data_IF_199732199446
#
_entry.id   IF_199732199446
#
_cell.length_a   1.000
_cell.length_b   1.000
_cell.length_c   1.000
_cell.angle_alpha   90.00
_cell.angle_beta   90.00
_cell.angle_gamma   90.00
#
_symmetry.space_group_name_H-M   'P 1'
#
loop_
_entity.id
_entity.type
_entity.pdbx_description
1 polymer ?
#
# COMPACT_ATOMS: atom_id res chain seq x y z
N UNK A 1 -13.35 66.48 -3.69
CA UNK A 1 -11.95 65.30 -3.73
C UNK A 1 -11.90 64.64 -2.78
N UNK A 2 -12.96 63.35 -3.66
CA UNK A 2 -12.84 61.77 -2.90
C UNK A 2 -11.90 60.98 -3.13
N UNK A 3 -11.20 60.82 -1.70
CA UNK A 3 -9.84 59.65 -2.03
C UNK A 3 -11.06 58.59 -1.75
N UNK A 4 -10.58 57.73 -3.15
CA UNK A 4 -10.76 56.02 -3.01
C UNK A 4 -9.82 55.25 -2.53
N UNK A 5 -9.83 54.81 -1.00
CA UNK A 5 -9.21 53.34 -0.38
C UNK A 5 -9.17 52.38 -0.95
N UNK A 6 -8.05 52.14 -1.62
CA UNK A 6 -7.57 50.88 -2.58
C UNK A 6 -7.28 49.75 -1.42
N UNK A 7 -8.39 49.21 -0.27
CA UNK A 7 -8.28 48.11 0.82
C UNK A 7 -7.11 47.40 -0.56
N UNK A 8 -5.92 47.06 -0.60
CA UNK A 8 -5.01 45.78 -0.75
C UNK A 8 -5.98 44.84 -0.16
N UNK A 9 -5.71 43.54 -0.97
CA UNK A 9 -6.35 41.97 -0.49
C UNK A 9 -4.78 41.97 -0.32
N UNK A 10 -4.56 41.96 0.79
CA UNK A 10 -3.03 40.75 0.74
C UNK A 10 -3.86 39.46 0.57
N UNK A 11 -3.20 39.01 -0.56
CA UNK A 11 -3.03 37.14 -0.77
C UNK A 11 -2.18 36.78 0.01
N UNK A 12 -2.42 36.47 1.25
CA UNK A 12 -2.40 35.22 2.14
C UNK A 12 -1.77 34.19 1.35
N UNK A 13 -0.04 34.19 1.17
CA UNK A 13 0.10 32.93 0.49
C UNK A 13 0.33 32.15 1.58
N UNK A 14 -0.65 30.63 1.56
CA UNK A 14 -0.50 29.88 2.78
C UNK A 14 0.45 28.86 2.33
N UNK A 15 1.59 29.48 3.08
CA UNK A 15 2.29 28.35 3.23
C UNK A 15 2.09 27.09 4.06
N UNK A 16 2.90 26.01 3.53
CA UNK A 16 2.51 24.94 3.85
C UNK A 16 3.11 24.57 5.73
N UNK A 17 1.94 24.19 6.62
CA UNK A 17 2.12 24.00 7.92
C UNK A 17 2.48 22.77 8.04
N UNK A 18 2.36 22.89 9.25
CA UNK A 18 2.62 21.24 9.78
C UNK A 18 1.43 21.36 11.12
N UNK A 19 -0.12 20.67 10.79
CA UNK A 19 -0.94 20.35 11.89
C UNK A 19 -0.41 19.09 12.52
N UNK A 20 -0.57 19.13 14.22
CA UNK A 20 -0.34 18.14 14.64
C UNK A 20 -1.92 17.55 15.62
N UNK A 21 -1.47 16.03 15.55
CA UNK A 21 -3.09 15.25 16.51
C UNK A 21 -2.40 14.31 17.49
N UNK A 22 -2.87 14.39 18.34
CA UNK A 22 -2.61 13.86 19.68
C UNK A 22 -3.65 13.44 20.90
N UNK A 23 -4.00 12.48 21.15
CA UNK A 23 -4.73 11.79 22.00
C UNK A 23 -4.74 12.22 22.99
N UNK A 24 -3.69 12.94 23.93
CA UNK A 24 -3.70 13.75 25.18
C UNK A 24 -4.02 15.23 25.27
N UNK A 25 -4.43 15.77 23.99
CA UNK A 25 -4.84 17.03 23.86
C UNK A 25 -3.92 17.99 23.68
N UNK A 26 -2.26 17.71 23.94
CA UNK A 26 -1.60 18.27 23.78
C UNK A 26 -1.26 19.17 22.17
N UNK A 27 -1.78 18.80 20.94
CA UNK A 27 -1.68 19.15 19.69
C UNK A 27 -2.84 19.94 19.60
N UNK A 28 -2.86 20.78 18.32
CA UNK A 28 -3.77 21.60 17.30
C UNK A 28 -4.93 20.79 17.45
N UNK A 29 -5.31 19.22 17.19
CA UNK A 29 -6.70 18.64 17.11
C UNK A 29 -6.19 17.19 17.80
N UNK A 30 -7.51 16.31 18.41
CA UNK A 30 -8.03 15.32 18.59
C UNK A 30 -7.66 13.85 17.82
N UNK A 31 -8.31 14.27 17.11
CA UNK A 31 -9.29 13.39 15.98
C UNK A 31 -8.71 14.14 14.71
N UNK A 32 -7.92 12.94 13.56
CA UNK A 32 -7.50 13.26 12.80
C UNK A 32 -8.84 13.73 11.17
N UNK A 33 -10.11 13.21 11.48
CA UNK A 33 -10.48 13.84 10.55
C UNK A 33 -10.58 15.02 10.38
N UNK A 34 -10.45 15.58 11.86
CA UNK A 34 -11.10 17.62 12.16
C UNK A 34 -9.80 17.80 11.31
N UNK A 35 -8.40 17.20 11.99
CA UNK A 35 -7.04 17.99 10.98
C UNK A 35 -7.32 17.69 9.44
N UNK A 36 -7.80 16.60 9.27
CA UNK A 36 -7.71 16.58 7.54
C UNK A 36 -8.72 17.91 7.36
N UNK A 37 -10.00 17.85 7.73
CA UNK A 37 -11.20 19.19 7.14
C UNK A 37 -10.81 20.40 7.55
N UNK A 38 -9.37 21.20 8.07
CA UNK A 38 -8.80 21.95 8.00
C UNK A 38 -7.49 22.25 6.97
N UNK A 39 -7.09 21.09 6.62
CA UNK A 39 -5.47 21.01 5.80
C UNK A 39 -6.03 21.74 4.05
N UNK A 40 -4.80 22.45 3.54
CA UNK A 40 -5.12 22.87 2.48
C UNK A 40 -3.91 22.68 1.93
N UNK A 41 -3.48 23.20 0.81
CA UNK A 41 -2.55 22.25 -0.25
C UNK A 41 -1.17 22.97 0.39
N UNK A 42 -0.67 21.70 0.17
CA UNK A 42 1.02 21.78 0.89
C UNK A 42 0.86 21.17 2.59
N UNK A 43 0.02 21.46 2.83
CA UNK A 43 -0.17 20.87 4.47
C UNK A 43 0.33 19.51 5.02
N UNK A 44 1.43 19.33 6.02
CA UNK A 44 1.46 17.83 6.90
C UNK A 44 0.65 17.79 7.86
N UNK A 45 -0.29 16.74 7.82
CA UNK A 45 -0.72 16.45 9.32
C UNK A 45 0.01 15.07 10.02
N UNK A 46 0.81 15.58 10.81
CA UNK A 46 1.62 14.77 11.76
C UNK A 46 0.69 14.25 13.07
N UNK A 47 0.15 13.27 12.96
CA UNK A 47 -0.40 11.95 13.58
C UNK A 47 0.45 11.71 14.89
N UNK A 48 0.54 12.11 16.09
CA UNK A 48 0.79 11.16 17.27
C UNK A 48 0.87 9.38 17.21
N UNK A 49 1.66 8.48 18.07
CA UNK A 49 1.43 7.09 17.92
C UNK A 49 0.03 7.11 18.79
N UNK A 50 -0.60 5.86 18.77
CA UNK A 50 -2.09 5.83 19.45
C UNK A 50 -3.44 5.43 18.48
N UNK A 51 -3.94 4.38 18.83
CA UNK A 51 -5.16 4.11 18.15
C UNK A 51 -6.33 5.28 18.81
N UNK A 52 -6.62 5.91 16.86
CA UNK A 52 -7.90 7.11 16.89
C UNK A 52 -8.76 5.99 16.48
N UNK A 53 -10.00 6.48 17.16
CA UNK A 53 -11.44 5.66 16.70
C UNK A 53 -11.98 6.80 16.53
N UNK A 54 -11.99 6.35 14.91
CA UNK A 54 -12.42 7.54 14.30
C UNK A 54 -14.67 7.30 14.16
N UNK A 55 -15.26 8.42 14.43
CA UNK A 55 -16.57 8.72 13.65
C UNK A 55 -16.94 8.93 12.64
N UNK A 56 -15.96 9.65 12.10
CA UNK A 56 -15.96 10.11 10.75
C UNK A 56 -15.38 9.70 10.08
N UNK A 57 -14.95 9.39 8.15
CA UNK A 57 -13.58 9.44 7.96
C UNK A 57 -13.10 10.46 7.87
N UNK A 58 -11.61 10.03 7.88
CA UNK A 58 -10.51 10.70 7.21
C UNK A 58 -10.47 11.66 5.88
N UNK A 59 -11.26 12.86 5.32
CA UNK A 59 -11.64 12.54 4.02
C UNK A 59 -10.01 14.03 3.56
N UNK A 60 -9.46 13.49 2.79
CA UNK A 60 -8.92 14.24 2.06
C UNK A 60 -9.51 14.66 0.57
N UNK A 61 -10.09 16.32 0.64
CA UNK A 61 -11.10 16.84 -0.95
C UNK A 61 -10.04 18.00 -1.32
N UNK A 62 -9.47 18.33 -2.66
CA UNK A 62 -8.99 19.14 -3.31
C UNK A 62 -7.77 19.18 -3.35
N UNK A 63 -7.25 19.46 -1.66
CA UNK A 63 -5.38 19.78 -2.16
C UNK A 63 -4.44 19.37 -1.90
N UNK A 64 -3.90 19.36 -2.03
CA UNK A 64 -2.29 18.08 -1.84
C UNK A 64 -1.60 18.42 -0.26
N UNK A 65 -2.05 16.79 0.36
CA UNK A 65 -1.82 17.28 1.41
C UNK A 65 -0.67 15.78 2.64
N UNK A 66 -0.52 16.05 3.13
CA UNK A 66 0.54 14.61 3.63
C UNK A 66 0.19 14.78 4.94
N UNK A 67 -0.19 12.92 4.97
CA UNK A 67 -0.54 12.53 6.65
C UNK A 67 0.39 11.78 6.98
N UNK A 68 1.47 12.11 8.27
CA UNK A 68 2.69 11.44 8.66
C UNK A 68 2.23 10.87 10.36
N UNK A 69 1.94 9.46 10.10
CA UNK A 69 2.08 9.08 11.48
C UNK A 69 3.42 8.67 12.00
N UNK A 70 3.27 8.04 13.43
CA UNK A 70 4.61 7.58 13.86
C UNK A 70 5.22 6.28 13.96
N UNK A 71 5.97 5.86 14.48
CA UNK A 71 6.87 4.42 13.78
C UNK A 71 6.89 3.85 15.56
N UNK A 72 7.29 2.67 15.45
CA UNK A 72 7.33 1.89 16.89
C UNK A 72 9.31 2.20 16.71
N UNK A 73 9.83 1.21 17.84
CA UNK A 73 11.40 1.06 18.36
C UNK A 73 12.21 0.07 16.73
N UNK A 74 10.65 -0.09 16.10
CA UNK A 74 11.30 -1.15 14.61
C UNK A 74 11.09 -0.72 13.18
N UNK A 75 10.78 0.70 13.35
CA UNK A 75 10.20 0.89 12.28
C UNK A 75 8.93 0.98 11.58
N UNK A 76 7.46 0.06 12.37
CA UNK A 76 6.22 -0.62 11.89
C UNK A 76 5.58 0.51 12.64
N UNK A 77 4.40 1.48 11.36
CA UNK A 77 3.18 2.18 12.03
C UNK A 77 2.69 1.73 13.46
N UNK A 78 2.42 2.77 14.34
CA UNK A 78 2.37 3.25 15.27
C UNK A 78 1.08 4.21 15.60
N UNK A 79 0.68 5.00 14.70
CA UNK A 79 -0.37 5.52 14.07
C UNK A 79 -1.96 4.87 13.89
N UNK A 80 -2.77 4.28 14.43
CA UNK A 80 -3.64 3.65 14.33
C UNK A 80 -4.79 4.20 13.59
N UNK A 81 -5.79 3.89 12.03
CA UNK A 81 -6.76 4.82 12.39
C UNK A 81 -8.00 3.34 12.33
N UNK A 82 -8.88 3.66 13.01
CA UNK A 82 -9.43 2.88 13.45
C UNK A 82 -11.60 3.08 13.32
N UNK A 83 -12.21 2.37 12.30
CA UNK A 83 -13.39 2.68 11.80
C UNK A 83 -14.41 1.90 12.61
N UNK A 84 -13.88 1.71 13.20
CA UNK A 84 -14.80 0.70 14.38
C UNK A 84 -16.23 -0.07 13.87
N UNK A 85 -15.85 -1.04 12.96
CA UNK A 85 -16.86 -2.15 11.98
C UNK A 85 -17.14 -0.76 11.50
N UNK A 86 -17.50 0.60 10.93
CA UNK A 86 -18.64 1.52 10.58
C UNK A 86 -17.78 2.40 9.40
N UNK A 87 -18.49 2.81 8.30
CA UNK A 87 -17.90 3.47 7.10
C UNK A 87 -16.93 3.69 6.99
N UNK A 88 -15.91 3.98 5.86
CA UNK A 88 -14.52 4.05 5.67
C UNK A 88 -13.44 5.25 6.50
N UNK A 89 -12.29 4.23 6.47
CA UNK A 89 -11.38 4.84 7.17
C UNK A 89 -10.30 6.21 6.46
N UNK A 90 -9.92 6.16 5.56
CA UNK A 90 -9.95 7.41 4.75
C UNK A 90 -9.93 7.14 3.35
N UNK A 91 -10.29 8.36 2.47
CA UNK A 91 -11.12 8.74 1.98
C UNK A 91 -9.70 9.86 0.82
N UNK A 92 -9.24 9.26 -0.36
CA UNK A 92 -8.27 10.70 -0.79
C UNK A 92 -9.20 11.12 -2.51
N UNK A 93 -9.43 12.08 -2.79
CA UNK A 93 -10.03 13.00 -3.62
C UNK A 93 -9.67 14.12 -3.96
N UNK A 94 -8.37 14.14 -4.70
CA UNK A 94 -7.71 14.89 -5.04
C UNK A 94 -8.41 16.09 -6.08
N UNK A 95 -8.06 17.11 -6.66
CA UNK A 95 -8.16 18.21 -7.63
C UNK A 95 -7.04 17.65 -8.65
N UNK A 96 -7.14 17.99 -9.99
CA UNK A 96 -6.46 17.82 -11.01
C UNK A 96 -4.78 18.51 -10.97
N UNK A 97 -3.75 18.00 -10.60
CA UNK A 97 -2.29 18.03 -10.50
C UNK A 97 -1.94 18.20 -8.92
N UNK A 98 -2.75 17.64 -7.79
CA UNK A 98 -3.27 17.33 -6.61
C UNK A 98 -1.97 16.22 -6.54
N UNK A 99 -1.65 16.50 -5.07
CA UNK A 99 -0.46 14.94 -4.84
C UNK A 99 -1.08 14.65 -3.16
N UNK A 100 -0.99 13.38 -3.01
CA UNK A 100 -1.39 13.08 -1.62
C UNK A 100 -0.10 12.02 -1.49
N UNK A 101 0.72 12.12 -0.18
CA UNK A 101 1.46 11.08 0.45
C UNK A 101 0.93 10.36 1.93
N UNK A 102 0.88 9.41 2.53
CA UNK A 102 -0.06 8.89 3.29
C UNK A 102 1.80 7.63 4.06
N UNK A 103 2.03 8.48 5.02
CA UNK A 103 3.00 7.33 5.48
C UNK A 103 2.89 7.08 7.42
N UNK A 104 3.52 5.56 7.62
CA UNK A 104 3.41 5.33 8.87
C UNK A 104 2.04 4.96 9.48
N UNK A 105 1.25 4.78 8.60
CA UNK A 105 -0.36 5.09 9.22
C UNK A 105 -0.55 3.34 9.16
N UNK A 106 -1.73 2.82 10.54
CA UNK A 106 -2.74 1.48 10.12
C UNK A 106 -3.75 2.07 9.71
N UNK A 107 -4.23 1.29 8.87
CA UNK A 107 -5.79 1.84 8.10
C UNK A 107 -6.51 0.29 8.56
N UNK A 108 -7.41 0.44 9.52
CA UNK A 108 -8.18 -1.02 10.31
C UNK A 108 -9.74 -0.54 10.69
N UNK A 109 -10.56 -1.76 10.06
CA UNK A 109 -11.72 -1.88 11.29
C UNK A 109 -12.58 -1.12 9.91
N UNK A 110 -12.49 -0.64 9.22
CA UNK A 110 -13.71 -0.34 8.13
C UNK A 110 -14.33 -0.73 7.76
N UNK A 111 -15.72 -0.52 7.47
CA UNK A 111 -17.07 -1.01 6.64
C UNK A 111 -17.78 -0.13 6.23
N UNK A 112 -17.79 -0.44 4.65
CA UNK A 112 -17.79 0.80 3.95
C UNK A 112 -18.96 -0.26 2.49
N UNK A 113 -19.41 0.36 1.78
CA UNK A 113 -19.50 -0.66 0.29
C UNK A 113 -18.67 -0.84 -0.42
N UNK A 114 -17.57 0.17 -0.73
CA UNK A 114 -16.53 0.06 -1.61
C UNK A 114 -15.37 0.58 -0.73
N UNK A 115 -14.03 -0.38 -0.44
CA UNK A 115 -13.12 -0.13 -0.12
C UNK A 115 -13.44 0.51 1.59
N UNK A 116 -13.27 -0.94 2.20
CA UNK A 116 -13.51 -0.51 3.49
C UNK A 116 -12.71 0.47 4.45
N UNK A 117 -11.40 0.08 4.25
CA UNK A 117 -10.20 1.04 4.94
C UNK A 117 -10.00 2.13 4.17
N UNK A 118 -9.99 2.04 2.69
CA UNK A 118 -9.27 2.96 1.98
C UNK A 118 -10.16 3.58 0.21
N UNK A 119 -10.71 4.30 0.06
CA UNK A 119 -10.70 4.91 -0.89
C UNK A 119 -10.20 6.15 -1.74
N UNK A 120 -9.14 5.43 -2.97
CA UNK A 120 -8.83 6.67 -3.69
C UNK A 120 -9.25 6.98 -5.12
N UNK A 121 -9.62 7.75 -5.43
CA UNK A 121 -10.16 8.69 -7.08
C UNK A 121 -9.75 9.97 -7.64
N UNK A 122 -9.02 9.06 -8.66
CA UNK A 122 -8.41 9.90 -9.28
C UNK A 122 -7.46 11.21 -9.29
N UNK A 123 -6.35 10.27 -8.28
CA UNK A 123 -5.61 10.99 -7.23
C UNK A 123 -4.49 10.65 -8.07
N UNK A 124 -2.91 11.12 -7.94
CA UNK A 124 -1.61 10.44 -7.75
C UNK A 124 -1.69 10.74 -6.04
N UNK A 125 -1.51 9.32 -5.67
CA UNK A 125 -1.47 9.25 -4.31
C UNK A 125 0.11 8.15 -3.75
N UNK A 126 0.81 8.40 -2.97
CA UNK A 126 2.01 7.13 -2.44
C UNK A 126 1.68 7.55 -1.11
N UNK A 127 1.63 5.60 -0.65
CA UNK A 127 1.69 5.03 0.85
C UNK A 127 2.97 4.53 0.81
N UNK A 128 3.72 4.72 1.92
CA UNK A 128 4.66 4.11 2.73
C UNK A 128 4.91 3.48 3.62
N UNK A 129 5.30 2.66 4.09
CA UNK A 129 4.92 1.64 5.11
C UNK A 129 3.54 2.01 5.71
N UNK A 130 2.78 1.33 5.24
CA UNK A 130 1.09 1.45 5.86
C UNK A 130 0.98 -0.01 5.69
N UNK A 131 -0.30 -0.32 6.69
CA UNK A 131 -0.95 -1.27 6.89
C UNK A 131 -2.38 -1.38 6.61
N UNK A 132 -2.94 -2.00 5.98
CA UNK A 132 -4.59 -1.56 5.59
C UNK A 132 -4.75 -3.06 5.92
N UNK A 133 -5.50 -3.44 6.98
CA UNK A 133 -5.87 -4.43 7.26
C UNK A 133 -7.19 -4.13 8.64
N UNK A 134 -7.99 -5.85 7.97
CA UNK A 134 -9.08 -5.87 9.23
C UNK A 134 -10.35 -4.97 8.31
N UNK A 135 -10.07 -4.80 7.27
CA UNK A 135 -11.43 -3.63 6.11
C UNK A 135 -12.49 -4.62 5.93
N UNK A 136 -13.11 -4.26 5.58
CA UNK A 136 -14.99 -5.39 5.24
C UNK A 136 -15.67 -3.82 3.98
N UNK A 137 -15.57 -4.48 2.62
CA UNK A 137 -16.92 -4.12 1.80
C UNK A 137 -17.59 -4.54 1.32
N UNK A 138 -19.02 -4.67 1.43
CA UNK A 138 -20.35 -5.17 0.82
C UNK A 138 -20.27 -5.53 -0.60
N UNK A 139 -19.41 -4.74 -1.51
CA UNK A 139 -19.60 -5.24 -2.84
C UNK A 139 -17.93 -5.14 -3.64
N UNK A 140 -17.35 -4.41 -3.39
CA UNK A 140 -16.16 -4.34 -4.03
C UNK A 140 -14.58 -3.70 -3.52
N UNK A 141 -13.52 -4.44 -3.25
CA UNK A 141 -12.55 -4.09 -2.73
C UNK A 141 -12.55 -4.00 -1.38
N UNK A 142 -12.38 -5.41 0.10
CA UNK A 142 -12.16 -5.16 1.03
C UNK A 142 -11.74 -4.11 1.88
N UNK A 143 -10.35 -4.23 1.31
CA UNK A 143 -9.90 -2.98 2.01
C UNK A 143 -9.59 -2.12 1.53
N UNK A 144 -9.61 -1.75 0.14
CA UNK A 144 -9.48 -0.63 -0.83
C UNK A 144 -10.48 -1.23 -1.72
N UNK A 145 -10.83 0.71 -2.53
CA UNK A 145 -11.14 0.96 -3.91
C UNK A 145 -10.80 1.86 -4.51
N UNK A 146 -9.59 1.68 -5.29
CA UNK A 146 -8.93 2.51 -6.22
C UNK A 146 -9.10 2.74 -7.61
N UNK A 147 -9.60 3.92 -7.85
CA UNK A 147 -9.44 4.61 -9.31
C UNK A 147 -8.79 5.98 -9.48
N UNK A 148 -7.71 5.61 -10.23
CA UNK A 148 -7.52 6.64 -11.15
C UNK A 148 -7.56 7.09 -12.51
N UNK A 149 -6.52 7.49 -13.32
CA UNK A 149 -6.59 8.16 -14.28
C UNK A 149 -5.41 7.51 -14.69
N UNK A 150 -4.86 7.24 -16.34
CA UNK A 150 -3.73 7.07 -16.84
C UNK A 150 -2.65 7.83 -16.63
N UNK A 151 -1.99 7.85 -16.12
CA UNK A 151 -0.51 8.62 -16.02
C UNK A 151 -0.44 9.00 -14.64
N UNK A 152 -1.47 8.88 -13.75
CA UNK A 152 -1.53 8.93 -12.09
C UNK A 152 -1.37 7.96 -11.05
N UNK A 153 -0.17 7.14 -11.31
CA UNK A 153 -0.02 5.85 -10.53
C UNK A 153 -0.56 6.55 -9.18
N UNK A 154 -1.43 4.91 -8.35
CA UNK A 154 -1.31 4.72 -7.13
C UNK A 154 -0.37 3.65 -6.71
N UNK A 155 0.63 4.41 -5.52
CA UNK A 155 1.65 3.67 -5.15
C UNK A 155 1.66 3.40 -3.67
N UNK A 156 2.05 1.94 -3.66
CA UNK A 156 2.29 1.50 -2.80
C UNK A 156 3.93 0.84 -1.85
N UNK A 157 4.46 1.44 -1.19
CA UNK A 157 5.89 1.17 -0.73
C UNK A 157 5.94 0.50 0.29
N UNK A 158 6.78 -0.63 0.55
CA UNK A 158 6.85 -0.99 2.28
C UNK A 158 5.49 -1.11 2.59
N UNK A 159 4.49 -1.56 2.21
CA UNK A 159 3.25 -1.90 2.84
C UNK A 159 2.90 -2.94 3.43
N UNK A 160 2.27 -3.37 4.14
CA UNK A 160 1.43 -4.57 4.34
C UNK A 160 -0.49 -4.33 4.55
N UNK A 161 -0.86 -5.43 3.36
CA UNK A 161 -2.43 -5.77 2.95
C UNK A 161 -2.93 -6.94 3.32
N UNK A 162 -3.36 -7.48 4.44
CA UNK A 162 -3.63 -8.48 5.12
C UNK A 162 -5.14 -8.72 5.67
N UNK A 163 -5.70 -9.39 5.78
CA UNK A 163 -7.23 -10.35 6.35
C UNK A 163 -8.08 -8.91 6.02
N UNK A 164 -8.20 -8.32 4.66
CA UNK A 164 -9.26 -7.48 4.02
C UNK A 164 -10.05 -8.24 3.73
N UNK A 165 -11.40 -7.96 3.80
CA UNK A 165 -12.55 -9.13 3.32
C UNK A 165 -13.87 -8.22 2.52
N UNK A 166 -14.11 -9.17 1.58
CA UNK A 166 -15.28 -8.39 0.58
C UNK A 166 -16.21 -9.42 0.71
N UNK A 167 -17.41 -9.28 1.26
CA UNK A 167 -18.64 -10.31 1.52
C UNK A 167 -20.17 -9.72 1.81
N UNK A 168 -21.22 -9.83 0.97
CA UNK A 168 -22.37 -9.43 0.83
C UNK A 168 -23.54 -10.41 1.82
N UNK A 169 -24.54 -10.10 2.78
CA UNK A 169 -25.26 -10.65 3.29
C UNK A 169 -26.65 -11.42 2.52
N UNK A 170 -26.25 -11.51 0.75
CA UNK A 170 -27.48 -11.90 0.43
C UNK A 170 -27.01 -11.83 -1.30
N UNK A 171 -25.50 -11.10 -1.80
CA UNK A 171 -25.33 -11.38 -3.39
C UNK A 171 -24.15 -11.79 -3.33
N UNK A 172 -23.35 -12.76 -3.94
CA UNK A 172 -22.16 -13.79 -4.18
C UNK A 172 -21.86 -12.61 -5.26
N UNK A 173 -21.04 -11.30 -4.91
CA UNK A 173 -21.01 -9.97 -5.60
C UNK A 173 -19.68 -9.46 -5.26
N UNK A 174 -19.09 -9.98 -4.11
CA UNK A 174 -17.49 -9.44 -3.61
C UNK A 174 -16.56 -9.92 -4.29
N UNK A 175 -15.54 -8.83 -5.38
CA UNK A 175 -14.53 -9.23 -5.73
C UNK A 175 -13.25 -8.15 -5.01
N UNK A 176 -12.10 -8.58 -5.00
CA UNK A 176 -11.04 -8.18 -4.47
C UNK A 176 -11.01 -8.19 -2.84
N UNK A 177 -10.64 -8.83 -2.54
CA UNK A 177 -10.38 -9.08 -0.62
C UNK A 177 -9.41 -7.98 -0.25
N UNK A 178 -7.99 -7.64 -0.82
CA UNK A 178 -7.65 -6.49 -0.38
C UNK A 178 -7.71 -5.43 -0.90
N UNK A 179 -8.24 -5.52 -2.55
CA UNK A 179 -8.76 -3.97 -2.74
C UNK A 179 -9.16 -4.14 -4.46
N UNK A 180 -10.05 -3.42 -4.86
CA UNK A 180 -10.52 -3.64 -6.08
C UNK A 180 -9.71 -2.31 -6.81
N UNK A 181 -9.19 -2.65 -8.12
CA UNK A 181 -8.70 -1.50 -9.22
C UNK A 181 -9.58 -1.17 -10.25
N UNK A 182 -10.44 -0.17 -10.20
CA UNK A 182 -11.64 0.31 -10.88
C UNK A 182 -10.89 0.82 -12.42
N UNK A 183 -9.78 1.03 -12.25
CA UNK A 183 -9.55 1.93 -13.60
C UNK A 183 -7.67 2.59 -13.45
N UNK A 184 -6.86 2.29 -14.05
CA UNK A 184 -4.88 2.71 -13.73
C UNK A 184 -4.32 2.23 -12.87
N UNK A 185 -3.32 2.83 -13.52
CA UNK A 185 -2.00 1.72 -12.72
C UNK A 185 -1.73 1.99 -11.54
N UNK A 186 -1.73 1.09 -10.69
CA UNK A 186 -1.52 0.64 -9.19
C UNK A 186 -0.14 -0.20 -8.75
N UNK A 187 1.11 0.78 -8.36
CA UNK A 187 2.28 -0.05 -8.40
C UNK A 187 2.36 -0.47 -6.79
N UNK A 188 2.73 -1.77 -6.89
CA UNK A 188 3.11 -2.22 -5.36
C UNK A 188 4.66 -2.89 -5.51
N UNK A 189 5.36 -1.96 -4.11
CA UNK A 189 6.89 -2.20 -4.37
C UNK A 189 7.29 -2.52 -3.02
N UNK A 190 7.94 -4.00 -3.13
CA UNK A 190 8.30 -4.02 -1.60
C UNK A 190 7.17 -4.77 -0.47
N UNK A 191 5.70 -4.91 -1.33
CA UNK A 191 4.81 -5.04 -0.46
C UNK A 191 4.20 -6.45 -0.31
N UNK A 192 3.69 -6.63 0.95
CA UNK A 192 3.36 -7.69 0.74
C UNK A 192 1.61 -8.05 1.19
N UNK A 193 0.93 -8.51 0.20
CA UNK A 193 -0.57 -8.73 0.28
C UNK A 193 -0.92 -10.31 0.85
N UNK A 194 -1.45 -10.48 1.47
CA UNK A 194 -1.61 -11.52 2.47
C UNK A 194 -2.91 -11.97 3.07
N UNK A 195 -3.48 -12.86 3.35
CA UNK A 195 -4.65 -13.90 3.96
C UNK A 195 -6.16 -12.92 3.54
N UNK A 196 -6.36 -12.03 2.69
CA UNK A 196 -7.55 -11.28 2.39
C UNK A 196 -8.14 -12.19 1.70
N UNK A 197 -9.36 -11.82 1.40
CA UNK A 197 -10.92 -13.02 1.30
C UNK A 197 -12.07 -12.17 0.25
N UNK A 198 -12.13 -13.00 -0.53
CA UNK A 198 -13.43 -11.98 -1.49
C UNK A 198 -14.51 -13.41 -1.57
N UNK A 199 -16.05 -13.35 -1.70
CA UNK A 199 -16.93 -13.80 -1.74
C UNK A 199 -16.71 -14.93 -3.56
N UNK A 200 -16.30 -13.81 -4.18
CA UNK A 200 -16.56 -14.32 -5.87
C UNK A 200 -15.05 -14.51 -6.68
N UNK A 201 -14.18 -13.66 -6.65
CA UNK A 201 -13.03 -13.71 -7.08
C UNK A 201 -11.98 -12.76 -6.63
N UNK A 202 -10.50 -12.82 -6.73
CA UNK A 202 -9.17 -11.92 -6.65
C UNK A 202 -9.47 -11.82 -4.92
N UNK A 203 -9.08 -12.84 -4.20
CA UNK A 203 -9.29 -12.77 -2.78
C UNK A 203 -8.51 -11.61 -2.35
N UNK A 204 -7.00 -11.46 -2.93
CA UNK A 204 -6.59 -10.42 -3.01
C UNK A 204 -6.76 -9.23 -3.72
N UNK A 205 -6.05 -9.31 -4.94
CA UNK A 205 -6.69 -8.01 -5.66
C UNK A 205 -8.05 -8.21 -7.03
N UNK A 206 -8.85 -7.45 -6.98
CA UNK A 206 -9.62 -8.09 -8.44
C UNK A 206 -10.05 -6.40 -9.20
N UNK A 207 -9.88 -6.96 -10.49
CA UNK A 207 -9.63 -5.27 -11.21
C UNK A 207 -10.46 -4.99 -12.86
N UNK A 208 -10.92 -4.38 -13.06
CA UNK A 208 -12.23 -4.40 -14.40
C UNK A 208 -10.73 -4.50 -15.61
N UNK A 209 -11.28 -4.42 -16.84
CA UNK A 209 -10.33 -4.45 -17.74
C UNK A 209 -9.90 -3.51 -18.72
N UNK A 210 -10.01 -2.07 -17.40
CA UNK A 210 -8.86 -1.04 -17.35
C UNK A 210 -7.78 -0.68 -16.16
N UNK A 211 -8.09 -1.71 -15.71
CA UNK A 211 -7.11 -1.59 -14.02
C UNK A 211 -6.14 -2.38 -14.17
N UNK A 212 -4.80 -1.99 -14.04
CA UNK A 212 -3.60 -2.51 -14.02
C UNK A 212 -2.95 -2.71 -12.48
N UNK A 213 -1.53 -3.52 -12.29
CA UNK A 213 -0.94 -3.60 -11.20
C UNK A 213 0.46 -4.09 -11.66
N UNK A 214 1.34 -2.85 -11.01
CA UNK A 214 2.82 -3.56 -11.23
C UNK A 214 3.57 -4.35 -10.29
N UNK A 215 3.67 -5.31 -10.03
CA UNK A 215 4.31 -5.60 -8.96
C UNK A 215 6.16 -5.78 -8.75
N UNK A 216 6.69 -5.07 -8.70
CA UNK A 216 8.22 -5.04 -7.86
C UNK A 216 8.59 -5.36 -6.42
N UNK A 217 9.39 -6.45 -6.17
CA UNK A 217 9.76 -6.80 -4.78
C UNK A 217 8.69 -7.24 -4.19
N UNK A 218 7.51 -7.49 -5.14
CA UNK A 218 6.27 -8.08 -4.12
C UNK A 218 5.55 -9.27 -4.02
N UNK A 219 5.02 -9.64 -3.10
CA UNK A 219 4.33 -10.83 -2.43
C UNK A 219 3.08 -11.00 -2.70
N UNK A 220 1.86 -11.49 -3.49
CA UNK A 220 0.62 -11.64 -3.01
C UNK A 220 0.33 -12.98 -2.89
N UNK A 221 0.39 -13.35 -1.74
CA UNK A 221 -0.12 -14.68 -1.24
C UNK A 221 -1.21 -15.07 -0.23
N UNK A 222 -1.59 -16.49 -0.07
CA UNK A 222 -2.75 -16.79 0.55
C UNK A 222 -4.00 -15.78 0.79
N UNK A 223 -4.45 -15.23 -0.34
CA UNK A 223 -5.37 -14.83 -0.95
C UNK A 223 -6.23 -15.64 -1.14
N UNK A 224 -7.62 -15.62 -0.64
CA UNK A 224 -8.77 -16.51 -0.84
C UNK A 224 -9.80 -16.04 -1.68
N UNK A 225 -10.20 -16.80 -2.50
CA UNK A 225 -11.21 -16.49 -3.16
C UNK A 225 -12.92 -17.23 -3.33
N UNK A 226 -13.29 -17.78 -2.58
CA UNK A 226 -14.66 -18.72 -2.47
C UNK A 226 -15.05 -19.43 -3.52
N UNK A 227 -15.07 -18.92 -5.08
CA UNK A 227 -15.88 -19.51 -5.60
C UNK A 227 -15.29 -20.00 -6.77
N UNK A 228 -13.67 -19.45 -7.21
CA UNK A 228 -12.91 -19.77 -7.90
C UNK A 228 -11.36 -20.32 -7.37
N UNK A 229 -10.91 -21.50 -7.52
CA UNK A 229 -9.43 -21.42 -6.47
C UNK A 229 -8.66 -21.26 -7.83
N UNK A 230 -8.48 -21.22 -8.92
CA UNK A 230 -8.27 -20.62 -10.23
C UNK A 230 -7.53 -18.98 -10.51
N UNK A 231 -8.66 -18.02 -9.45
CA UNK A 231 -8.71 -17.23 -9.56
C UNK A 231 -8.57 -16.69 -8.37
N UNK A 232 -8.13 -17.19 -7.23
CA UNK A 232 -8.09 -17.13 -5.73
C UNK A 232 -7.34 -15.69 -5.23
N UNK A 233 -6.63 -15.40 -5.66
CA UNK A 233 -5.53 -14.49 -5.69
C UNK A 233 -5.86 -13.22 -6.36
N UNK A 234 -5.37 -13.36 -7.60
CA UNK A 234 -5.78 -11.74 -8.15
C UNK A 234 -6.79 -12.04 -9.83
N UNK A 235 -7.25 -11.11 -9.91
CA UNK A 235 -8.85 -11.59 -10.94
C UNK A 235 -8.89 -10.07 -12.00
N UNK A 236 -8.54 -10.51 -13.34
CA UNK A 236 -9.10 -9.34 -14.01
C UNK A 236 -7.81 -8.15 -14.66
N UNK A 237 -8.23 -7.45 -14.91
CA UNK A 237 -6.77 -6.33 -15.48
C UNK A 237 -6.01 -6.97 -16.18
N UNK A 238 -4.71 -6.06 -15.92
CA UNK A 238 -3.49 -6.45 -16.14
C UNK A 238 -2.40 -6.74 -14.95
N UNK A 239 -1.84 -7.50 -15.81
CA UNK A 239 -0.24 -7.70 -14.18
C UNK A 239 1.03 -7.46 -15.00
N UNK A 240 1.73 -6.53 -14.70
CA UNK A 240 3.15 -6.63 -14.72
C UNK A 240 3.70 -6.91 -13.61
N UNK A 241 4.91 -7.90 -13.86
CA UNK A 241 5.55 -8.25 -12.98
C UNK A 241 7.14 -7.95 -13.45
N UNK A 242 7.58 -7.29 -12.41
CA UNK A 242 8.77 -6.53 -12.57
C UNK A 242 9.76 -7.65 -11.58
N UNK A 243 9.50 -7.88 -10.16
CA UNK A 243 10.28 -8.81 -9.33
C UNK A 243 9.13 -9.19 -8.44
N UNK A 244 8.76 -10.52 -8.27
CA UNK A 244 7.67 -10.93 -7.12
C UNK A 244 6.75 -12.14 -7.24
N UNK A 245 5.92 -12.45 -6.91
CA UNK A 245 5.17 -13.61 -6.80
C UNK A 245 3.56 -13.69 -6.24
N UNK A 246 2.92 -14.33 -7.27
CA UNK A 246 1.57 -14.94 -7.10
C UNK A 246 1.63 -16.15 -6.27
N UNK A 247 1.37 -16.85 -5.29
CA UNK A 247 1.66 -18.26 -4.95
C UNK A 247 0.33 -17.91 -3.73
N UNK A 248 0.11 -19.40 -3.37
CA UNK A 248 -0.65 -19.59 -2.71
C UNK A 248 -0.38 -20.42 -1.20
N UNK A 249 0.76 -20.35 -1.08
CA UNK A 249 1.48 -20.68 0.00
C UNK A 249 2.32 -20.27 1.02
N UNK A 250 2.38 -18.56 0.69
CA UNK A 250 3.41 -17.34 0.97
C UNK A 250 4.66 -17.78 0.67
N UNK A 251 5.54 -19.15 0.00
CA UNK A 251 6.71 -19.30 -0.29
C UNK A 251 7.18 -19.27 -1.33
N UNK A 252 7.18 -17.42 -1.66
CA UNK A 252 8.00 -17.62 -2.93
C UNK A 252 9.15 -17.00 -2.55
N UNK A 253 10.03 -18.10 -2.87
CA UNK A 253 11.55 -18.05 -3.36
C UNK A 253 12.03 -16.94 -4.44
N UNK A 254 11.83 -15.74 -4.65
CA UNK A 254 12.28 -15.23 -5.94
C UNK A 254 13.31 -15.87 -6.79
N UNK A 255 12.78 -16.95 -7.64
CA UNK A 255 13.35 -17.51 -8.33
C UNK A 255 14.23 -16.78 -9.69
N UNK A 256 14.27 -15.35 -9.55
CA UNK A 256 14.89 -14.57 -10.39
C UNK A 256 16.41 -13.99 -10.05
N UNK A 257 16.44 -13.91 -9.11
CA UNK A 257 17.99 -13.60 -8.37
C UNK A 257 18.57 -15.01 -8.53
N UNK A 258 19.17 -15.12 -9.18
CA UNK A 258 19.87 -16.55 -9.53
C UNK A 258 20.95 -16.40 -7.77
N UNK A 259 21.44 -15.28 -7.71
CA UNK A 259 22.22 -15.15 -6.52
C UNK A 259 21.61 -14.96 -5.03
N UNK A 260 20.11 -14.77 -4.96
CA UNK A 260 19.86 -15.06 -3.40
C UNK A 260 19.67 -16.38 -2.85
N UNK A 261 20.35 -17.02 -2.61
CA UNK A 261 20.82 -18.28 -1.88
C UNK A 261 19.76 -18.84 -0.95
N UNK A 262 19.81 -17.61 -0.41
CA UNK A 262 18.53 -18.12 0.97
C UNK A 262 16.65 -17.56 1.03
N UNK A 263 16.78 -17.11 0.23
CA UNK A 263 15.38 -16.39 -0.84
C UNK A 263 15.13 -16.06 0.19
N UNK A 264 15.96 -14.74 0.60
CA UNK A 264 15.11 -13.49 1.82
C UNK A 264 15.60 -12.51 0.95
N UNK A 265 15.37 -12.06 -0.29
CA UNK A 265 15.36 -11.33 -1.38
C UNK A 265 16.49 -10.35 -1.12
N UNK A 266 17.47 -10.41 -0.49
CA UNK A 266 18.45 -9.33 -0.80
C UNK A 266 20.48 -10.23 -0.66
N UNK A 267 20.87 -10.23 -1.93
CA UNK A 267 22.45 -10.36 -2.37
C UNK A 267 22.88 -9.90 -1.34
N UNK A 268 23.18 -10.50 -0.31
CA UNK A 268 23.85 -9.89 0.90
C UNK A 268 25.12 -11.00 1.59
N UNK A 269 25.77 -10.61 2.55
CA UNK A 269 26.39 -11.79 3.09
C UNK A 269 26.13 -12.89 3.73
N UNK A 270 24.70 -13.29 3.78
CA UNK A 270 24.11 -14.91 3.93
C UNK A 270 23.74 -15.57 2.90
N UNK A 271 23.68 -15.22 1.37
CA UNK A 271 24.07 -15.68 0.17
C UNK A 271 25.67 -16.43 -0.14
N UNK A 272 26.26 -15.11 0.39
CA UNK A 272 27.53 -15.42 0.27
C UNK A 272 27.95 -16.48 1.31
N UNK A 273 27.50 -16.50 2.08
CA UNK A 273 27.85 -17.70 3.17
C UNK A 273 27.38 -19.15 2.38
N UNK A 274 26.31 -19.07 1.82
CA UNK A 274 25.49 -20.66 1.60
C UNK A 274 26.65 -20.51 -0.44
N UNK A 275 27.43 -19.18 -0.88
CA UNK A 275 27.57 -20.01 -2.23
C UNK A 275 29.43 -20.50 -1.33
N UNK A 276 29.99 -20.08 -0.60
CA UNK A 276 31.14 -20.80 -0.43
C UNK A 276 31.01 -21.67 0.51
N UNK A 277 29.91 -22.31 1.19
CA UNK A 277 29.61 -23.35 1.19
C UNK A 277 29.54 -24.60 0.28
N UNK A 278 29.33 -24.46 -0.95
CA UNK A 278 28.98 -25.25 -2.31
C UNK A 278 30.42 -25.02 -2.86
N UNK A 279 31.85 -24.37 -2.39
CA UNK A 279 32.89 -24.19 -3.34
C UNK A 279 33.78 -25.52 -3.45
N UNK A 280 33.83 -25.19 -5.36
CA UNK A 280 34.48 -26.32 -6.03
C UNK A 280 33.05 -27.65 -5.83
N UNK A 281 32.70 -27.68 -5.81
CA UNK A 281 30.96 -28.36 -6.31
C UNK A 281 30.16 -28.12 -7.09
N UNK A 282 29.01 -29.06 -7.75
CA UNK A 282 27.78 -28.43 -7.87
C UNK A 282 27.20 -28.06 -6.84
N UNK A 283 25.94 -27.21 -7.40
CA UNK A 283 25.06 -26.91 -6.35
C UNK A 283 24.08 -25.50 -6.67
N UNK A 284 23.60 -24.96 -5.18
CA UNK A 284 23.03 -23.78 -5.58
C UNK A 284 23.65 -22.23 -5.89
N UNK A 285 24.87 -22.67 -5.86
CA UNK A 285 26.15 -21.68 -5.40
C UNK A 285 26.46 -21.68 -6.96
N UNK A 286 25.99 -22.18 -8.20
CA UNK A 286 26.21 -22.66 -9.38
C UNK A 286 26.21 -21.00 -9.86
N UNK A 287 26.04 -20.58 -10.08
CA UNK A 287 25.33 -19.36 -10.76
C UNK A 287 25.39 -19.13 -12.34
N UNK A 288 26.57 -19.98 -13.01
CA UNK A 288 26.58 -20.08 -14.50
C UNK A 288 26.68 -21.06 -14.95
N UNK A 289 26.14 -21.61 -14.20
CA UNK A 289 26.04 -23.18 -14.82
C UNK A 289 26.83 -24.25 -15.39
N UNK A 290 28.21 -23.98 -15.06
CA UNK A 290 29.13 -24.86 -15.05
C UNK A 290 29.90 -26.12 -14.62
N UNK A 291 28.49 -26.01 -13.66
CA UNK A 291 28.87 -27.37 -12.37
C UNK A 291 29.60 -27.10 -11.35
N UNK A 292 30.13 -26.11 -11.21
CA UNK A 292 31.52 -25.99 -10.07
C UNK A 292 30.82 -24.08 -9.76
N UNK A 293 30.73 -24.17 -8.51
CA UNK A 293 30.69 -23.19 -7.63
C UNK A 293 31.91 -22.51 -7.48
N UNK A 294 32.43 -21.54 -8.15
CA UNK A 294 33.76 -20.70 -7.93
C UNK A 294 33.91 -19.27 -8.01
N UNK A 295 34.93 -18.81 -8.62
CA UNK A 295 35.46 -17.33 -8.86
C UNK A 295 34.32 -16.75 -9.50
N UNK A 296 33.82 -17.50 -10.99
CA UNK A 296 33.04 -17.29 -11.81
C UNK A 296 31.32 -16.52 -11.01
N UNK A 297 31.16 -17.40 -10.14
CA UNK A 297 29.53 -17.21 -9.31
C UNK A 297 29.93 -16.30 -8.28
N UNK A 298 31.07 -16.32 -7.66
CA UNK A 298 31.46 -15.01 -6.75
C UNK A 298 31.21 -14.22 -7.49
N UNK A 299 31.66 -13.82 -8.50
CA UNK A 299 31.67 -12.64 -9.15
C UNK A 299 29.96 -12.55 -9.46
N UNK A 300 29.26 -13.45 -10.56
CA UNK A 300 28.09 -13.20 -10.26
C UNK A 300 27.09 -12.62 -9.41
N UNK A 301 27.17 -12.96 -7.94
CA UNK A 301 26.85 -12.70 -6.61
C UNK A 301 27.16 -11.26 -6.59
N UNK A 302 28.68 -10.97 -6.73
CA UNK A 302 28.70 -9.58 -6.45
C UNK A 302 28.27 -8.80 -7.20
N UNK A 303 28.24 -9.14 -8.57
CA UNK A 303 27.56 -8.08 -9.21
C UNK A 303 25.91 -7.85 -8.70
N UNK A 304 25.04 -9.04 -8.55
CA UNK A 304 24.09 -8.81 -8.20
C UNK A 304 23.86 -8.13 -6.88
N UNK A 305 24.97 -8.00 -5.85
CA UNK A 305 25.22 -7.64 -4.14
C UNK A 305 23.44 -6.74 -4.43
N UNK A 306 23.05 -7.14 -3.24
CA UNK A 306 21.92 -5.92 -2.66
C UNK A 306 21.86 -6.17 -0.98
N UNK A 307 21.20 -4.43 -0.51
CA UNK A 307 21.28 -4.53 0.95
C UNK A 307 19.56 -5.09 1.68
#
# INVERSE_FOLDING_TARGET
LATIAIAGLACSVTSAETITVCLDGSCDFTDPAAAAAVATSGDVIEIAAGTYLLENPVLIYGPSVEIRGAVDGKGRPATILDGQGAGQVLAILLAVNETARVENVVITNGLAEFGGGLWIRHSLVDLENCVISGNHAETQGGGMFLKTLPGLPITFDSCEISGNTVSHPKFDSGYGGAGWISEGLVRLIDTEVSGNSAEHSGGGFGMSTEGEIMLDGTRICGNDASDVPSTSQVFGGTITMVMGCIDDSCDCTFDGIDADLNGDNAVNGADLGLLLANWGQPGPGDLNGDDVVGGADLGLMLAAWSE
#
